data_IF_935150945952
#
_entry.id   IF_935150945952
#
_cell.length_a   1.000
_cell.length_b   1.000
_cell.length_c   1.000
_cell.angle_alpha   90.00
_cell.angle_beta   90.00
_cell.angle_gamma   90.00
#
_symmetry.space_group_name_H-M   'P 1'
#
loop_
_entity.id
_entity.type
_entity.pdbx_description
1 polymer ?
#
# COMPACT_ATOMS: atom_id res chain seq x y z
N UNK A 1 32.32 29.99 28.43
CA UNK A 1 31.51 29.57 28.67
C UNK A 1 30.56 29.50 27.69
N UNK A 2 29.81 28.01 27.73
CA UNK A 2 29.25 27.28 26.83
C UNK A 2 27.55 27.76 27.56
N UNK A 3 27.02 28.73 27.60
CA UNK A 3 25.74 28.63 27.71
C UNK A 3 24.73 26.90 27.26
N UNK A 4 24.63 26.25 28.64
CA UNK A 4 23.56 25.16 28.09
C UNK A 4 22.28 25.33 28.00
N UNK A 5 22.09 25.26 26.25
CA UNK A 5 20.69 25.57 26.57
C UNK A 5 19.80 24.27 26.99
N UNK A 6 18.63 24.16 27.67
CA UNK A 6 18.06 23.32 28.10
C UNK A 6 16.92 23.12 26.99
N UNK A 7 16.58 22.13 26.29
CA UNK A 7 15.94 21.47 25.88
C UNK A 7 15.02 20.57 25.79
N UNK A 8 13.76 20.63 25.61
CA UNK A 8 12.39 19.82 25.79
C UNK A 8 12.59 18.85 24.39
N UNK A 9 13.08 17.81 24.73
CA UNK A 9 12.23 16.73 23.31
C UNK A 9 11.22 16.31 23.39
N UNK A 10 10.21 16.93 22.91
CA UNK A 10 8.51 16.31 22.63
C UNK A 10 8.52 15.36 21.22
N UNK A 11 8.08 14.18 21.10
CA UNK A 11 8.14 13.28 20.61
C UNK A 11 7.04 13.62 20.74
N UNK A 12 5.77 13.57 18.71
CA UNK A 12 4.72 13.90 18.39
C UNK A 12 4.18 12.88 17.74
N UNK A 13 3.13 12.09 18.30
CA UNK A 13 2.37 10.33 17.56
C UNK A 13 1.68 11.20 16.63
N UNK A 14 1.60 9.94 15.38
CA UNK A 14 0.45 10.10 14.75
C UNK A 14 -0.80 9.73 15.22
N UNK A 15 -2.17 10.52 15.17
CA UNK A 15 -2.83 10.37 15.24
C UNK A 15 -3.62 8.84 15.54
N UNK A 16 -3.91 8.00 16.67
CA UNK A 16 -4.55 6.63 16.91
C UNK A 16 -5.88 6.54 15.54
N UNK A 17 -6.72 5.56 15.52
CA UNK A 17 -7.79 5.33 14.62
C UNK A 17 -8.75 6.08 15.22
N UNK A 18 -9.25 6.32 16.89
CA UNK A 18 -9.88 7.00 17.16
C UNK A 18 -9.88 8.47 17.10
N UNK A 19 -8.91 8.94 17.44
CA UNK A 19 -8.49 10.60 16.91
C UNK A 19 -8.70 10.64 15.47
N UNK A 20 -8.16 9.78 14.56
CA UNK A 20 -8.45 10.19 13.06
C UNK A 20 -10.21 10.17 12.89
N UNK A 21 -11.04 9.11 13.59
CA UNK A 21 -12.61 8.94 13.26
C UNK A 21 -13.28 10.54 13.75
N UNK A 22 -12.58 11.00 15.16
CA UNK A 22 -12.96 12.54 15.70
C UNK A 22 -12.33 13.67 14.63
N UNK A 23 -11.55 13.55 14.04
CA UNK A 23 -10.99 14.51 12.63
C UNK A 23 -11.66 14.48 11.78
N UNK A 24 -11.91 13.52 11.11
CA UNK A 24 -13.23 12.97 10.36
C UNK A 24 -13.85 13.54 10.07
N UNK A 25 -14.74 12.92 11.59
CA UNK A 25 -16.38 13.96 11.77
C UNK A 25 -16.45 15.38 11.91
N UNK A 26 -15.40 15.70 12.82
CA UNK A 26 -15.32 17.45 13.09
C UNK A 26 -14.82 18.01 11.78
N UNK A 27 -13.93 17.98 10.94
CA UNK A 27 -13.87 18.79 9.51
C UNK A 27 -14.50 17.98 8.24
N UNK A 28 -14.91 16.65 8.48
CA UNK A 28 -16.15 16.55 7.76
C UNK A 28 -18.41 17.83 8.05
N UNK A 29 -18.07 17.51 9.16
CA UNK A 29 -19.21 18.32 9.29
C UNK A 29 -18.91 19.84 8.99
N UNK A 30 -17.55 20.54 9.61
CA UNK A 30 -17.06 21.52 8.99
C UNK A 30 -17.41 22.22 7.25
N UNK A 31 -17.26 21.08 6.78
CA UNK A 31 -16.58 21.61 5.32
C UNK A 31 -18.30 21.04 4.62
N UNK A 32 -18.93 19.97 4.82
CA UNK A 32 -20.17 19.58 4.83
C UNK A 32 -20.01 18.21 3.56
N UNK A 33 -19.59 17.13 4.17
CA UNK A 33 -19.92 15.94 3.82
C UNK A 33 -21.06 15.23 3.77
N UNK A 34 -21.49 14.36 2.67
CA UNK A 34 -22.76 14.03 2.45
C UNK A 34 -23.09 12.65 3.20
N UNK A 35 -24.25 12.43 3.96
CA UNK A 35 -24.55 11.66 4.71
C UNK A 35 -24.46 10.15 4.26
N UNK A 36 -24.05 10.12 3.06
CA UNK A 36 -23.55 8.87 2.34
C UNK A 36 -22.22 8.20 2.59
N UNK A 37 -21.35 9.23 3.18
CA UNK A 37 -19.89 9.47 3.59
C UNK A 37 -19.23 9.07 4.95
N UNK A 38 -19.19 7.36 4.78
CA UNK A 38 -18.74 7.59 6.03
C UNK A 38 -17.38 7.69 6.19
N UNK A 39 -17.03 8.57 7.40
CA UNK A 39 -15.96 8.96 8.35
C UNK A 39 -15.19 8.06 9.19
N UNK A 40 -15.85 6.70 9.25
CA UNK A 40 -14.97 5.80 10.06
C UNK A 40 -14.40 5.15 9.11
N UNK A 41 -14.75 4.63 8.15
CA UNK A 41 -14.31 3.97 6.65
C UNK A 41 -13.09 4.53 6.15
N UNK A 42 -13.37 5.91 5.88
CA UNK A 42 -12.30 6.81 5.70
C UNK A 42 -10.98 6.52 6.93
N UNK A 43 -11.33 6.89 8.33
CA UNK A 43 -10.01 6.97 9.05
C UNK A 43 -9.19 5.53 9.46
N UNK A 44 -10.16 4.74 9.39
CA UNK A 44 -9.85 2.98 8.88
C UNK A 44 -8.22 2.76 7.63
N UNK A 45 -9.75 3.46 6.62
CA UNK A 45 -8.56 3.49 5.70
C UNK A 45 -7.13 4.28 5.19
N UNK A 46 -7.31 5.43 5.61
CA UNK A 46 -6.16 6.08 5.52
C UNK A 46 -5.30 6.57 6.90
N UNK A 47 -4.01 6.50 7.38
CA UNK A 47 -3.27 6.95 8.05
C UNK A 47 -2.80 8.48 8.13
N UNK A 48 -3.95 9.36 7.87
CA UNK A 48 -3.34 10.94 8.02
C UNK A 48 -3.87 11.49 9.26
N UNK A 49 -2.89 12.29 8.93
CA UNK A 49 -3.09 13.22 10.10
C UNK A 49 -3.77 14.41 10.04
N UNK A 50 -3.90 15.20 11.56
CA UNK A 50 -4.87 16.07 11.27
C UNK A 50 -4.78 16.92 10.33
N UNK A 51 -3.50 17.90 9.97
CA UNK A 51 -3.51 18.78 8.71
C UNK A 51 -3.73 17.54 7.37
N UNK A 52 -3.36 16.32 7.39
CA UNK A 52 -4.15 16.04 6.09
C UNK A 52 -5.38 15.50 5.44
N UNK A 53 -5.98 15.54 6.72
CA UNK A 53 -7.33 15.36 6.77
C UNK A 53 -8.35 16.94 6.40
N UNK A 54 -7.95 17.61 6.88
CA UNK A 54 -8.40 19.02 6.82
C UNK A 54 -8.35 19.47 5.62
N UNK A 55 -6.99 19.04 4.78
CA UNK A 55 -6.61 19.40 3.57
C UNK A 55 -7.54 18.99 2.63
N UNK A 56 -7.54 17.37 2.73
CA UNK A 56 -8.28 16.42 1.86
C UNK A 56 -9.67 16.97 1.93
N UNK A 57 -10.61 17.59 3.02
CA UNK A 57 -11.80 18.32 3.01
C UNK A 57 -11.45 19.70 2.24
N UNK A 58 -10.65 20.11 2.69
CA UNK A 58 -10.62 21.49 2.09
C UNK A 58 -10.49 21.64 0.56
N UNK A 59 -9.96 20.56 -0.26
CA UNK A 59 -9.51 20.18 -1.39
C UNK A 59 -10.86 19.75 -2.20
N UNK A 60 -11.80 18.73 -1.49
CA UNK A 60 -13.22 18.41 -1.68
C UNK A 60 -14.20 19.84 -1.72
N UNK A 61 -14.11 20.38 -0.76
CA UNK A 61 -14.70 21.46 -0.85
C UNK A 61 -14.49 22.39 -2.31
N UNK A 62 -13.61 22.55 -2.14
CA UNK A 62 -13.22 23.73 -3.59
C UNK A 62 -13.86 22.55 -4.81
N UNK A 63 -13.40 21.57 -5.37
CA UNK A 63 -13.94 20.84 -6.24
C UNK A 63 -16.00 20.86 -6.30
N UNK A 64 -16.22 20.54 -4.71
CA UNK A 64 -17.68 20.19 -4.94
C UNK A 64 -18.69 21.86 -5.15
N UNK A 65 -17.95 23.23 -4.71
CA UNK A 65 -17.86 24.30 -5.32
C UNK A 65 -17.94 24.52 -6.94
N UNK A 66 -16.29 24.40 -7.54
CA UNK A 66 -16.88 24.52 -9.02
C UNK A 66 -17.59 23.60 -9.57
N UNK A 67 -17.59 22.17 -9.34
CA UNK A 67 -19.16 21.67 -9.52
C UNK A 67 -20.53 22.09 -9.42
N UNK A 68 -20.56 22.92 -8.08
CA UNK A 68 -22.25 23.14 -7.65
C UNK A 68 -22.70 22.36 -7.40
N UNK A 69 -22.14 21.22 -6.30
CA UNK A 69 -22.56 20.41 -6.05
C UNK A 69 -23.21 20.85 -4.09
N UNK A 70 -24.27 20.24 -3.69
CA UNK A 70 -24.51 20.90 -2.47
C UNK A 70 -23.83 20.34 -0.78
N UNK A 71 -23.08 18.87 -1.25
CA UNK A 71 -22.65 18.11 -0.13
C UNK A 71 -21.00 17.76 -0.75
N UNK A 72 -20.22 17.14 -0.19
CA UNK A 72 -19.07 16.65 -0.63
C UNK A 72 -19.79 15.53 -0.50
N UNK A 73 -19.17 14.98 -1.94
CA UNK A 73 -19.58 13.28 -1.94
C UNK A 73 -18.01 12.45 -1.99
N UNK A 74 -18.45 11.23 -1.82
CA UNK A 74 -17.31 10.04 -2.02
C UNK A 74 -16.59 9.93 -3.03
N UNK A 75 -16.78 10.61 -4.07
CA UNK A 75 -16.30 10.93 -5.49
C UNK A 75 -15.12 12.02 -5.73
N UNK A 76 -15.93 13.09 -4.62
CA UNK A 76 -15.17 14.15 -4.49
C UNK A 76 -13.92 14.04 -3.16
N UNK A 77 -14.24 13.13 -2.13
CA UNK A 77 -13.10 13.59 -1.35
C UNK A 77 -11.86 12.41 -2.02
N UNK A 78 -12.10 11.08 -2.48
CA UNK A 78 -11.27 10.15 -3.54
C UNK A 78 -10.48 11.12 -4.39
N UNK A 79 -10.98 12.09 -5.04
CA UNK A 79 -10.44 13.08 -5.82
C UNK A 79 -9.03 13.55 -5.32
N UNK A 80 -9.91 14.40 -4.26
CA UNK A 80 -9.34 15.15 -3.17
C UNK A 80 -7.87 14.59 -2.42
N UNK A 81 -8.26 13.33 -2.10
CA UNK A 81 -7.36 12.31 -1.82
C UNK A 81 -6.10 11.87 -3.12
N UNK A 82 -6.61 11.87 -4.12
CA UNK A 82 -5.40 11.73 -5.10
C UNK A 82 -4.86 12.85 -5.20
N UNK A 83 -5.20 14.06 -5.18
CA UNK A 83 -4.67 15.08 -5.36
C UNK A 83 -3.62 15.48 -4.18
N UNK A 84 -3.33 15.21 -3.21
CA UNK A 84 -2.81 15.36 -2.01
C UNK A 84 -1.60 14.36 -2.10
N UNK A 85 -1.84 13.19 -2.63
CA UNK A 85 -0.72 12.20 -2.89
C UNK A 85 0.38 12.72 -3.64
N UNK A 86 1.42 12.51 -3.72
CA UNK A 86 3.08 12.15 -4.49
C UNK A 86 2.23 11.93 -5.94
N UNK A 87 2.75 12.42 -6.96
CA UNK A 87 2.33 11.69 -8.20
C UNK A 87 3.40 11.21 -8.71
N UNK A 88 5.06 11.20 -8.36
CA UNK A 88 5.82 10.28 -7.94
C UNK A 88 5.65 9.40 -8.71
N UNK A 89 4.83 8.58 -8.08
CA UNK A 89 4.22 7.25 -8.10
C UNK A 89 4.40 6.57 -9.67
N UNK A 90 3.63 7.76 -10.55
CA UNK A 90 3.23 7.30 -11.73
C UNK A 90 4.05 7.18 -12.70
N UNK A 91 5.41 7.71 -12.13
CA UNK A 91 7.12 7.20 -13.00
C UNK A 91 7.81 6.26 -12.86
N UNK A 92 6.85 5.13 -11.36
CA UNK A 92 7.58 4.19 -11.30
C UNK A 92 7.11 3.35 -10.94
N UNK A 93 5.44 3.33 -11.04
CA UNK A 93 4.08 2.30 -10.97
C UNK A 93 2.99 2.80 -11.93
N UNK A 94 2.64 1.69 -12.53
CA UNK A 94 1.28 2.44 -13.69
C UNK A 94 0.11 2.02 -12.60
N UNK A 95 -0.83 3.01 -13.37
CA UNK A 95 -1.93 2.65 -12.16
C UNK A 95 -2.82 1.63 -13.58
N UNK A 96 -3.56 0.46 -12.35
CA UNK A 96 -4.07 -0.61 -12.97
C UNK A 96 -5.46 0.14 -12.71
N UNK A 97 -6.63 0.40 -13.38
CA UNK A 97 -8.10 0.08 -13.28
C UNK A 97 -8.65 -0.75 -13.13
N UNK A 98 -9.24 -1.31 -12.04
CA UNK A 98 -9.90 -2.73 -11.49
C UNK A 98 -11.10 -3.10 -12.22
N UNK A 99 -11.25 -3.43 -13.07
CA UNK A 99 -12.42 -3.91 -14.17
C UNK A 99 -12.83 -5.45 -14.00
N UNK A 100 -12.28 -6.30 -12.89
CA UNK A 100 -12.89 -7.86 -12.54
C UNK A 100 -12.79 -7.64 -11.27
N UNK A 101 -14.00 -8.59 -10.68
CA UNK A 101 -14.25 -9.21 -9.22
C UNK A 101 -14.14 -10.76 -9.15
N UNK A 102 -13.96 -10.91 -8.23
CA UNK A 102 -13.77 -12.45 -7.98
C UNK A 102 -14.79 -13.54 -8.79
N UNK A 103 -16.53 -13.02 -9.17
CA UNK A 103 -17.22 -13.96 -9.60
C UNK A 103 -16.25 -13.83 -11.27
N UNK A 104 -15.68 -12.91 -12.13
CA UNK A 104 -14.81 -13.27 -13.42
C UNK A 104 -13.59 -13.97 -13.41
N UNK A 105 -13.02 -14.32 -12.11
CA UNK A 105 -11.84 -15.33 -11.92
C UNK A 105 -12.08 -16.63 -11.60
N UNK A 106 -11.70 -17.38 -13.08
CA UNK A 106 -11.81 -18.88 -12.88
C UNK A 106 -10.73 -19.73 -11.80
N UNK A 107 -11.18 -19.39 -10.41
CA UNK A 107 -10.49 -20.20 -9.03
C UNK A 107 -10.74 -21.14 -8.55
N UNK A 108 -10.92 -22.27 -8.27
CA UNK A 108 -10.92 -23.11 -7.19
C UNK A 108 -11.73 -22.37 -6.02
N UNK A 109 -13.01 -22.70 -5.03
CA UNK A 109 -13.22 -22.27 -4.19
C UNK A 109 -12.62 -22.16 -3.06
N UNK A 110 -11.38 -22.94 -2.86
CA UNK A 110 -10.68 -22.91 -1.64
C UNK A 110 -9.35 -21.56 -1.81
N UNK A 111 -9.27 -21.57 -3.31
CA UNK A 111 -8.15 -20.50 -3.58
C UNK A 111 -8.87 -19.42 -3.56
N UNK A 112 -10.18 -19.12 -3.80
CA UNK A 112 -11.22 -18.02 -3.75
C UNK A 112 -11.05 -17.48 -2.25
N UNK A 113 -11.67 -18.65 -1.20
CA UNK A 113 -11.84 -18.23 0.18
C UNK A 113 -10.32 -17.74 0.58
N UNK A 114 -9.22 -18.43 0.53
CA UNK A 114 -7.69 -17.99 0.53
C UNK A 114 -7.20 -16.11 0.36
N UNK A 115 -7.97 -15.99 -0.96
CA UNK A 115 -7.93 -14.62 -1.39
C UNK A 115 -8.83 -13.86 -0.24
N UNK A 116 -10.06 -13.54 -0.12
CA UNK A 116 -11.34 -13.74 0.26
C UNK A 116 -10.04 -13.29 2.10
N UNK A 117 -10.12 -14.08 2.72
CA UNK A 117 -9.24 -14.07 3.88
C UNK A 117 -8.11 -12.99 3.70
N UNK A 118 -7.31 -12.68 2.82
CA UNK A 118 -6.28 -12.26 3.19
C UNK A 118 -7.05 -10.82 2.68
N UNK A 119 -7.94 -10.80 1.94
CA UNK A 119 -8.35 -9.15 1.73
C UNK A 119 -8.87 -8.66 3.52
N UNK A 120 -9.91 -9.94 4.52
CA UNK A 120 -10.16 -9.89 5.43
C UNK A 120 -9.32 -8.97 6.38
N UNK A 121 -8.06 -9.64 6.44
CA UNK A 121 -6.88 -9.27 7.30
C UNK A 121 -6.81 -8.05 6.86
N UNK A 122 -6.53 -7.28 5.71
CA UNK A 122 -6.63 -6.10 5.35
C UNK A 122 -7.58 -5.06 6.08
N UNK A 123 -8.71 -5.51 5.40
CA UNK A 123 -10.00 -5.20 5.83
C UNK A 123 -10.17 -4.62 7.38
N UNK A 124 -9.74 -5.24 8.40
CA UNK A 124 -9.86 -5.43 9.93
C UNK A 124 -8.46 -5.28 10.84
N UNK A 125 -7.03 -5.20 9.85
CA UNK A 125 -5.91 -5.15 10.67
C UNK A 125 -5.81 -3.80 11.80
N UNK A 126 -6.63 -2.98 11.58
CA UNK A 126 -6.34 -1.69 12.09
C UNK A 126 -7.55 -2.00 13.87
N UNK A 127 -8.85 -1.98 13.55
CA UNK A 127 -9.38 -3.40 14.62
C UNK A 127 -8.23 -3.84 15.65
N UNK A 128 -8.19 -4.99 14.40
CA UNK A 128 -7.15 -6.19 15.49
C UNK A 128 -5.98 -5.19 16.78
N UNK A 129 -5.19 -4.45 15.70
CA UNK A 129 -4.28 -3.87 15.90
C UNK A 129 -4.33 -2.94 17.08
N UNK A 130 -5.88 -2.04 16.80
CA UNK A 130 -5.53 -0.94 17.61
C UNK A 130 -6.82 -1.46 19.40
N UNK A 131 -7.85 -2.26 18.92
CA UNK A 131 -8.48 -2.71 20.20
C UNK A 131 -8.63 -4.20 20.73
N UNK A 132 -7.71 -4.54 20.23
CA UNK A 132 -7.20 -5.93 20.98
C UNK A 132 -5.76 -5.72 21.27
N UNK A 133 -5.13 -4.40 21.45
CA UNK A 133 -3.81 -4.18 21.42
C UNK A 133 -2.55 -5.36 21.11
N UNK A 134 -2.87 -5.70 20.24
CA UNK A 134 -1.61 -6.67 19.22
C UNK A 134 -0.73 -5.74 19.21
N UNK A 135 -0.97 -4.63 18.78
CA UNK A 135 0.06 -3.72 17.57
C UNK A 135 0.92 -2.70 18.69
N UNK A 136 0.91 -3.29 19.82
CA UNK A 136 2.27 -2.68 20.75
C UNK A 136 3.16 -4.13 21.10
N UNK A 137 2.70 -5.32 20.71
CA UNK A 137 3.16 -6.64 20.99
C UNK A 137 4.14 -7.00 19.49
N UNK A 138 3.54 -6.80 18.29
CA UNK A 138 4.35 -6.71 17.02
C UNK A 138 4.83 -5.90 16.24
N UNK A 139 6.13 -5.76 16.09
CA UNK A 139 6.17 -4.64 15.72
C UNK A 139 6.80 -4.96 14.15
N UNK A 140 6.73 -6.30 13.76
CA UNK A 140 6.70 -6.67 11.89
C UNK A 140 5.88 -7.53 11.84
N UNK A 141 5.54 -7.39 10.06
CA UNK A 141 4.35 -8.37 9.47
C UNK A 141 2.77 -7.93 9.59
N UNK A 142 2.90 -6.30 9.54
CA UNK A 142 1.16 -6.15 9.64
C UNK A 142 0.32 -6.00 8.44
N UNK A 143 1.37 -5.82 7.24
CA UNK A 143 1.05 -5.83 5.63
C UNK A 143 0.43 -7.56 5.86
N UNK A 144 -0.39 -7.67 4.48
CA UNK A 144 -0.64 -8.43 3.59
C UNK A 144 -0.14 -8.89 2.42
N UNK A 145 0.66 -9.84 2.09
CA UNK A 145 1.29 -10.85 1.34
C UNK A 145 0.86 -11.17 0.30
N UNK A 146 0.54 -11.57 -0.75
CA UNK A 146 -0.12 -12.25 -1.58
C UNK A 146 1.17 -13.03 -2.96
N UNK A 147 1.55 -14.21 -2.92
CA UNK A 147 2.06 -14.62 -4.08
C UNK A 147 0.90 -15.16 -5.18
N UNK A 148 1.03 -14.91 -6.11
CA UNK A 148 0.26 -15.39 -7.26
C UNK A 148 1.08 -16.25 -8.47
N UNK A 149 1.13 -17.75 -8.22
CA UNK A 149 1.93 -18.17 -9.05
C UNK A 149 1.54 -19.05 -10.41
N UNK A 150 1.88 -19.54 -11.49
CA UNK A 150 1.09 -20.07 -12.59
C UNK A 150 1.39 -19.47 -13.73
N UNK A 151 1.58 -20.71 -14.75
CA UNK A 151 1.88 -20.39 -16.42
C UNK A 151 1.27 -18.92 -16.85
N UNK A 152 1.65 -18.50 -17.85
CA UNK A 152 1.20 -17.37 -18.57
C UNK A 152 -0.16 -17.52 -18.49
N UNK A 153 -1.13 -16.47 -18.96
CA UNK A 153 -2.48 -16.23 -18.93
C UNK A 153 -3.39 -17.27 -17.83
N UNK A 154 -2.97 -17.50 -16.63
CA UNK A 154 -4.00 -17.95 -15.65
C UNK A 154 -4.66 -17.19 -15.16
N UNK A 155 -4.44 -15.61 -15.44
CA UNK A 155 -5.38 -14.84 -14.54
C UNK A 155 -4.94 -14.24 -13.64
N UNK A 156 -3.58 -14.63 -13.35
CA UNK A 156 -3.12 -13.53 -12.22
C UNK A 156 -3.10 -12.20 -11.86
N UNK A 157 -3.21 -11.18 -13.00
CA UNK A 157 -3.27 -9.86 -13.31
C UNK A 157 -4.75 -9.67 -12.97
N UNK A 158 -5.71 -10.48 -13.67
CA UNK A 158 -7.22 -10.51 -13.65
C UNK A 158 -7.31 -10.85 -11.47
N UNK A 159 -7.03 -11.60 -10.98
CA UNK A 159 -6.91 -12.24 -9.69
C UNK A 159 -6.79 -10.80 -8.84
N UNK A 160 -5.20 -9.73 -8.98
CA UNK A 160 -4.95 -8.79 -8.38
C UNK A 160 -6.01 -7.63 -8.62
N UNK A 161 -6.79 -7.35 -9.88
CA UNK A 161 -7.77 -6.37 -9.79
C UNK A 161 -8.96 -7.12 -9.03
N UNK A 162 -9.11 -8.47 -9.11
CA UNK A 162 -10.58 -8.52 -8.08
C UNK A 162 -10.24 -8.23 -6.40
N UNK A 163 -9.05 -8.20 -6.23
CA UNK A 163 -8.41 -8.44 -4.89
C UNK A 163 -8.57 -6.46 -4.59
N UNK A 164 -8.12 -5.57 -5.77
CA UNK A 164 -8.57 -4.17 -5.58
C UNK A 164 -9.73 -3.89 -5.96
N UNK A 165 -10.68 -4.69 -6.44
CA UNK A 165 -12.53 -4.06 -5.81
C UNK A 165 -12.79 -4.59 -4.54
N UNK A 166 -12.10 -5.70 -4.21
CA UNK A 166 -12.97 -6.39 -3.51
C UNK A 166 -12.50 -5.41 -1.99
N UNK A 167 -11.04 -4.67 -1.92
CA UNK A 167 -10.71 -3.86 -0.83
C UNK A 167 -11.16 -2.71 -1.15
N UNK A 168 -11.36 -2.09 -2.28
CA UNK A 168 -11.79 -0.69 -2.30
C UNK A 168 -10.76 0.44 -2.63
N UNK A 169 -9.38 -0.58 -2.99
CA UNK A 169 -8.15 0.35 -3.08
C UNK A 169 -7.72 0.88 -4.39
N UNK A 170 -6.85 1.10 -4.30
CA UNK A 170 -6.30 1.72 -6.05
C UNK A 170 -4.86 0.33 -6.20
N UNK A 171 -4.82 -0.18 -7.46
CA UNK A 171 -3.60 -0.85 -7.91
C UNK A 171 -2.60 -0.53 -8.76
N UNK A 172 -1.43 -0.61 -8.27
CA UNK A 172 -0.49 -0.19 -8.77
C UNK A 172 0.73 -1.53 -8.97
N UNK A 173 0.86 -1.39 -10.47
CA UNK A 173 1.55 -2.38 -11.12
C UNK A 173 3.10 -1.52 -10.91
N UNK A 174 3.74 -1.85 -10.11
CA UNK A 174 5.69 -1.76 -10.34
C UNK A 174 6.27 -2.40 -11.23
N UNK A 175 6.76 -1.92 -11.99
CA UNK A 175 8.03 -1.90 -13.05
C UNK A 175 9.54 -2.38 -12.50
N UNK A 176 9.54 -4.10 -11.99
CA UNK A 176 10.47 -3.92 -11.38
C UNK A 176 12.09 -3.80 -12.27
N UNK A 177 11.72 -4.08 -13.54
CA UNK A 177 12.93 -3.69 -14.57
C UNK A 177 13.32 -1.78 -15.02
N UNK A 178 12.31 -1.00 -14.48
CA UNK A 178 12.77 0.53 -14.47
C UNK A 178 13.16 1.00 -13.07
N UNK A 179 12.89 0.10 -12.21
CA UNK A 179 13.10 0.42 -11.05
C UNK A 179 15.22 0.33 -10.32
N UNK A 180 15.10 -1.58 -11.14
CA UNK A 180 16.68 -1.32 -11.47
C UNK A 180 17.40 -0.24 -12.49
N UNK A 181 18.27 0.90 -11.87
CA UNK A 181 18.50 1.55 -12.84
C UNK A 181 20.38 1.71 -12.64
N UNK A 182 21.06 1.81 -13.92
CA UNK A 182 22.42 1.56 -13.74
C UNK A 182 23.09 2.12 -12.62
N UNK A 183 22.44 3.44 -11.86
CA UNK A 183 23.29 4.01 -11.39
C UNK A 183 22.96 3.47 -9.89
N UNK A 184 24.03 3.10 -9.32
CA UNK A 184 24.59 2.38 -7.45
C UNK A 184 23.01 4.03 -6.61
N UNK A 185 22.07 3.21 -5.58
CA UNK A 185 21.61 4.04 -4.61
C UNK A 185 20.48 4.77 -5.88
N UNK A 186 19.89 4.43 -6.71
CA UNK A 186 18.82 4.98 -6.96
C UNK A 186 17.45 4.43 -7.26
N UNK A 187 18.21 3.15 -7.37
CA UNK A 187 17.05 1.79 -6.84
C UNK A 187 16.63 1.81 -6.21
N UNK A 188 17.60 1.71 -4.53
CA UNK A 188 16.74 2.16 -3.10
C UNK A 188 15.86 3.15 -3.23
N UNK A 189 16.33 4.53 -3.59
CA UNK A 189 15.43 5.66 -3.61
C UNK A 189 13.97 5.32 -4.09
N UNK A 190 13.78 5.07 -5.61
CA UNK A 190 12.94 4.61 -6.39
C UNK A 190 12.12 3.62 -5.27
N UNK A 191 12.42 2.84 -4.95
CA UNK A 191 11.80 1.69 -4.11
C UNK A 191 11.15 2.33 -2.78
N UNK A 192 12.05 3.10 -2.34
CA UNK A 192 11.64 3.85 -0.43
C UNK A 192 10.53 4.68 -1.40
N UNK A 193 10.06 5.56 -2.18
CA UNK A 193 9.32 6.45 -2.91
C UNK A 193 7.90 5.40 -3.15
N UNK A 194 8.20 4.52 -3.74
CA UNK A 194 6.82 3.55 -4.51
C UNK A 194 6.28 2.95 -2.63
N UNK A 195 6.67 2.87 -2.08
CA UNK A 195 6.33 2.27 -1.02
C UNK A 195 6.22 3.08 -0.24
N UNK A 196 6.27 4.08 0.61
CA UNK A 196 6.43 5.45 0.88
C UNK A 196 4.90 6.03 0.50
N UNK A 197 4.36 6.18 -0.91
CA UNK A 197 3.92 6.48 -1.69
C UNK A 197 1.93 5.78 -1.56
N UNK A 198 2.67 4.17 -1.47
CA UNK A 198 1.38 3.10 -1.32
C UNK A 198 1.20 3.19 0.11
N UNK A 199 2.12 3.62 1.21
CA UNK A 199 1.63 3.49 2.54
C UNK A 199 0.76 4.94 2.92
N UNK A 200 1.37 6.25 2.32
CA UNK A 200 0.55 7.10 2.28
C UNK A 200 -1.20 7.30 1.79
N UNK A 201 -1.12 6.66 0.18
CA UNK A 201 -2.19 6.32 -0.58
C UNK A 201 -3.11 4.99 0.15
N UNK A 202 -2.77 4.71 0.59
CA UNK A 202 -3.16 3.04 1.15
C UNK A 202 -3.37 2.45 -0.48
N UNK A 203 -2.54 2.26 -1.01
CA UNK A 203 -2.86 1.29 -2.08
C UNK A 203 -2.45 0.16 -2.17
N UNK A 204 -2.61 -0.84 -3.14
CA UNK A 204 -2.18 -2.21 -3.78
C UNK A 204 -0.89 -2.19 -4.02
N UNK A 205 0.58 -2.45 -3.89
CA UNK A 205 1.19 -2.90 -4.62
C UNK A 205 1.28 -4.34 -5.92
N UNK A 206 1.69 -4.19 -6.67
CA UNK A 206 1.38 -5.51 -7.72
C UNK A 206 3.09 -5.33 -8.69
N UNK A 207 3.52 -6.62 -8.10
CA UNK A 207 4.81 -6.90 -8.31
C UNK A 207 4.36 -7.70 -9.66
N UNK A 208 4.60 -7.70 -10.66
CA UNK A 208 4.87 -8.35 -11.69
C UNK A 208 5.84 -8.74 -12.43
N UNK A 209 6.22 -10.61 -12.75
CA UNK A 209 7.19 -10.92 -13.43
C UNK A 209 8.26 -10.75 -12.25
N UNK A 210 8.12 -11.26 -10.74
CA UNK A 210 8.35 -11.01 -9.81
C UNK A 210 9.88 -12.15 -9.83
N UNK A 211 9.59 -13.26 -10.28
CA UNK A 211 10.85 -14.15 -10.93
C UNK A 211 11.89 -13.38 -11.58
N UNK A 212 11.76 -12.20 -12.28
CA UNK A 212 13.00 -11.88 -12.40
C UNK A 212 14.13 -11.33 -11.77
N UNK A 213 13.73 -10.70 -10.87
CA UNK A 213 14.75 -10.77 -9.22
C UNK A 213 14.82 -11.77 -8.02
N UNK A 214 13.90 -12.82 -7.87
CA UNK A 214 13.83 -13.59 -6.93
C UNK A 214 14.40 -14.72 -7.85
N UNK A 215 14.95 -14.73 -8.87
CA UNK A 215 15.80 -16.17 -9.20
C UNK A 215 17.06 -16.74 -8.27
N UNK A 216 16.82 -17.56 -8.47
CA UNK A 216 17.83 -18.28 -7.36
C UNK A 216 19.33 -17.69 -7.33
N UNK A 217 19.81 -17.35 -6.28
CA UNK A 217 21.33 -16.46 -6.04
C UNK A 217 21.82 -17.30 -7.28
N UNK A 218 22.62 -16.65 -8.42
CA UNK A 218 23.48 -17.41 -8.85
C UNK A 218 24.90 -17.24 -8.28
N UNK A 219 25.79 -18.58 -8.62
CA UNK A 219 27.00 -18.10 -7.59
C UNK A 219 27.91 -16.76 -7.90
N UNK A 220 28.16 -16.16 -7.17
CA UNK A 220 28.62 -14.83 -7.24
C UNK A 220 29.79 -14.57 -8.20
N UNK A 221 29.85 -14.23 -9.21
CA UNK A 221 30.92 -14.24 -10.31
C UNK A 221 32.06 -12.80 -10.76
N UNK A 222 30.48 -11.66 -10.60
CA UNK A 222 30.91 -10.25 -10.98
C UNK A 222 30.81 -10.08 -9.68
N UNK A 223 31.18 -8.48 -9.92
CA UNK A 223 30.98 -7.31 -8.99
C UNK A 223 29.52 -7.02 -9.24
N UNK A 224 28.73 -7.19 -10.73
CA UNK A 224 27.63 -6.47 -10.36
C UNK A 224 26.76 -7.52 -9.84
N UNK A 225 26.89 -8.76 -9.95
CA UNK A 225 25.54 -10.09 -9.01
C UNK A 225 26.13 -9.89 -7.50
N UNK A 226 26.68 -8.95 -6.87
CA UNK A 226 26.98 -8.42 -5.43
C UNK A 226 26.02 -7.16 -5.38
N UNK A 227 25.88 -6.38 -6.41
CA UNK A 227 24.77 -5.39 -6.41
C UNK A 227 23.32 -5.86 -6.37
N UNK A 228 23.41 -6.60 -7.80
CA UNK A 228 21.80 -7.12 -7.67
C UNK A 228 21.09 -7.81 -6.47
N UNK A 229 22.28 -8.25 -5.93
CA UNK A 229 21.76 -9.41 -4.50
C UNK A 229 21.55 -8.41 -3.33
N UNK A 230 22.38 -7.20 -3.40
CA UNK A 230 21.73 -6.01 -2.20
C UNK A 230 20.59 -5.78 -2.82
N UNK A 231 20.14 -5.67 -3.98
CA UNK A 231 18.55 -4.67 -4.46
C UNK A 231 17.58 -5.73 -3.98
N UNK A 232 17.79 -6.58 -4.09
CA UNK A 232 17.22 -7.97 -3.77
C UNK A 232 16.81 -7.57 -1.85
N UNK A 233 17.75 -8.02 -1.60
CA UNK A 233 17.67 -7.68 -0.48
C UNK A 233 16.86 -6.69 0.81
N UNK A 234 17.22 -5.27 0.15
CA UNK A 234 16.88 -4.41 0.02
C UNK A 234 15.12 -4.72 0.15
N UNK A 235 14.51 -4.68 -1.31
CA UNK A 235 13.20 -5.36 -1.55
C UNK A 235 12.39 -5.85 -0.35
N UNK A 236 13.17 -7.13 -0.39
CA UNK A 236 12.58 -8.18 0.57
C UNK A 236 12.23 -7.65 2.07
N UNK A 237 13.23 -6.75 2.67
CA UNK A 237 13.07 -5.97 3.38
C UNK A 237 12.10 -4.79 3.49
N UNK A 238 12.40 -3.80 2.46
CA UNK A 238 10.63 -3.02 2.50
C UNK A 238 9.48 -4.38 2.55
N UNK A 239 9.41 -5.16 1.19
CA UNK A 239 7.89 -6.39 1.68
C UNK A 239 7.59 -6.65 2.98
N UNK A 240 8.47 -6.93 4.14
CA UNK A 240 8.32 -7.54 5.14
C UNK A 240 8.07 -6.38 6.37
N UNK A 241 8.60 -4.81 6.32
CA UNK A 241 8.06 -4.12 7.06
C UNK A 241 6.80 -3.40 6.12
N UNK A 242 6.58 -3.29 5.37
CA UNK A 242 5.47 -2.75 4.52
C UNK A 242 4.08 -3.35 5.40
N UNK A 243 2.80 -2.16 5.73
CA UNK A 243 2.19 -2.27 6.61
C UNK A 243 1.32 -2.33 5.65
N UNK A 244 1.25 -2.22 4.35
CA UNK A 244 -0.11 -2.16 3.03
C UNK A 244 -0.50 -3.81 2.39
N UNK A 245 -1.07 -4.11 1.40
CA UNK A 245 -1.21 -4.77 0.44
C UNK A 245 -0.28 -4.81 -0.85
N UNK A 246 0.67 -5.79 -1.06
CA UNK A 246 1.34 -6.35 -1.69
C UNK A 246 0.92 -7.69 -2.39
N UNK A 247 1.05 -7.75 -3.72
CA UNK A 247 0.81 -8.32 -4.94
C UNK A 247 2.36 -8.97 -5.56
N UNK A 248 2.72 -9.98 -5.72
CA UNK A 248 3.59 -10.71 -6.34
C UNK A 248 3.17 -12.37 -7.15
N UNK A 249 3.58 -11.60 -8.28
CA UNK A 249 3.28 -12.53 -9.87
C UNK A 249 4.15 -13.02 -9.87
N UNK A 250 4.52 -14.51 -10.70
CA UNK A 250 5.87 -15.22 -11.05
C UNK A 250 4.56 -16.25 -12.08
N UNK A 251 5.42 -16.80 -13.33
CA UNK A 251 5.22 -17.66 -13.90
C UNK A 251 5.73 -18.82 -13.69
N UNK A 252 6.62 -18.76 -12.94
CA UNK A 252 8.06 -20.19 -12.50
C UNK A 252 8.22 -19.80 -10.89
N UNK A 253 7.34 -20.99 -10.05
CA UNK A 253 7.46 -21.00 -8.55
C UNK A 253 8.80 -21.66 -7.77
N UNK A 254 9.34 -22.11 -9.10
CA UNK A 254 10.65 -22.69 -8.23
C UNK A 254 11.89 -22.13 -8.49
N UNK A 255 11.82 -20.60 -9.10
CA UNK A 255 12.66 -19.76 -8.90
C UNK A 255 13.16 -19.34 -7.85
N UNK A 256 11.86 -19.08 -6.97
CA UNK A 256 12.05 -18.68 -5.67
C UNK A 256 12.80 -19.26 -4.38
N UNK A 257 13.20 -18.71 -3.67
CA UNK A 257 14.38 -19.06 -2.88
C UNK A 257 12.96 -19.63 -1.41
N UNK A 258 13.04 -21.06 -1.17
CA UNK A 258 12.34 -21.14 0.02
C UNK A 258 12.34 -20.00 1.42
N UNK A 259 13.65 -19.42 1.71
CA UNK A 259 13.77 -18.57 2.72
C UNK A 259 13.09 -17.03 2.47
N UNK A 260 12.85 -16.97 1.12
CA UNK A 260 12.08 -16.07 0.85
C UNK A 260 10.36 -16.68 0.80
N UNK A 261 10.02 -17.55 0.39
CA UNK A 261 8.29 -17.62 0.43
C UNK A 261 8.25 -17.74 2.47
N UNK A 262 8.88 -18.24 3.22
CA UNK A 262 8.42 -17.67 4.30
C UNK A 262 8.28 -16.90 4.68
N UNK A 263 8.89 -15.20 4.30
CA UNK A 263 8.89 -14.12 4.84
C UNK A 263 7.58 -13.11 4.08
N UNK A 264 7.38 -13.83 3.04
CA UNK A 264 6.15 -13.42 2.49
C UNK A 264 4.53 -14.06 2.78
N UNK A 265 4.82 -15.31 2.98
CA UNK A 265 3.29 -16.21 4.29
C UNK A 265 3.71 -16.49 4.74
N UNK A 266 3.62 -15.43 6.01
CA UNK A 266 3.70 -15.29 7.42
C UNK A 266 2.40 -15.01 7.92
#
# INVERSE_FOLDING_TARGET
LAESYDYYLLEMETPTLKDRIRLWKYFGGEYGLAESVDPEAYADQYNFTAGQIEKVCMLADKQRLAEKKEKITDELLRRAIRMLLPRDIEKLATKIEPKFTFADVRMDERQKETLKLACSRMKYRNRVNDEWGFGQKVTYGRGVSVLLYGPPGTGKTMSAQAIANELGMELYRVDLSQLVDKYIGETEKNLNRVFDCAKDGNFILFFDEADALFAKRTEISSSNDKYANNEVAFLLQKIEEFDGFIILATNVYSNFDPAFIRRIVS
#
